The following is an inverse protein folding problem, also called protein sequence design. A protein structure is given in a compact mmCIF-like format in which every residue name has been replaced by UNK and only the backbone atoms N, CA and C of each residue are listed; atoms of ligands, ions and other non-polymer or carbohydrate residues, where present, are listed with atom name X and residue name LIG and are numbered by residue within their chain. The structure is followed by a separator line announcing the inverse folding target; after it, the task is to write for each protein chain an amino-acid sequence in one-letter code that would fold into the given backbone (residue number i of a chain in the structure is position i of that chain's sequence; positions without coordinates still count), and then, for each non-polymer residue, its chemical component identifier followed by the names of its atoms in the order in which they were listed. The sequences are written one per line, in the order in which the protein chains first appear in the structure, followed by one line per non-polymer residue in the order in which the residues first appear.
data_IF_266081925367
#
_entry.id   IF_266081925367
#
_cell.length_a   1.000
_cell.length_b   1.000
_cell.length_c   1.000
_cell.angle_alpha   90.00
_cell.angle_beta   90.00
_cell.angle_gamma   90.00
#
_symmetry.space_group_name_H-M   'P 1'
#
loop_
_entity.id
_entity.type
_entity.pdbx_description
1 polymer ?
#
# COMPACT_ATOMS: atom_id res chain seq x y z
N UNK A 1 14.74 -26.52 7.77
CA UNK A 1 14.06 -24.96 8.75
C UNK A 1 13.23 -24.52 7.41
N UNK A 2 11.56 -24.26 7.35
CA UNK A 2 10.87 -23.72 6.09
C UNK A 2 11.00 -22.68 6.41
N UNK A 3 11.09 -21.81 4.79
CA UNK A 3 11.47 -20.36 4.97
C UNK A 3 9.85 -20.30 5.24
N UNK A 4 9.27 -19.13 5.58
CA UNK A 4 7.71 -19.07 5.70
C UNK A 4 7.72 -18.40 4.13
N UNK A 5 6.51 -19.48 3.33
CA UNK A 5 6.07 -19.07 2.11
C UNK A 5 6.03 -17.78 1.81
N UNK A 6 7.05 -17.47 0.97
CA UNK A 6 6.64 -16.18 -0.45
C UNK A 6 4.95 -16.37 -0.32
N UNK A 7 4.33 -16.69 -0.05
CA UNK A 7 3.12 -16.40 -1.20
C UNK A 7 3.16 -15.65 -2.27
N UNK A 8 2.80 -16.53 -3.32
CA UNK A 8 2.70 -15.89 -4.53
C UNK A 8 2.03 -15.23 -4.96
N UNK A 9 2.21 -13.80 -4.16
CA UNK A 9 1.16 -12.14 -4.31
C UNK A 9 0.97 -11.68 -6.03
N UNK A 10 -0.12 -12.10 -5.80
CA UNK A 10 -0.73 -11.76 -7.51
C UNK A 10 -1.08 -10.27 -8.10
N UNK A 11 -0.27 -9.23 -7.02
CA UNK A 11 -0.19 -8.00 -7.55
C UNK A 11 -0.03 -7.14 -6.04
N UNK A 12 0.24 -6.25 -5.91
CA UNK A 12 0.13 -4.38 -4.93
C UNK A 12 -0.29 -3.21 -5.01
N UNK A 13 -0.49 -3.04 -4.08
CA UNK A 13 -0.85 -1.33 -4.36
C UNK A 13 0.37 -0.75 -3.12
N UNK A 14 1.45 0.10 -3.68
CA UNK A 14 2.17 0.49 -3.32
C UNK A 14 2.12 1.98 -3.12
N UNK A 15 1.79 2.15 -1.47
CA UNK A 15 1.29 3.64 -0.92
C UNK A 15 3.21 4.41 -0.47
N UNK A 16 3.35 5.60 -1.67
CA UNK A 16 4.59 6.09 -1.52
C UNK A 16 4.63 7.45 -0.90
N UNK A 17 5.67 7.42 -0.21
CA UNK A 17 5.53 8.73 0.84
C UNK A 17 6.89 8.90 1.15
N UNK A 18 7.24 10.30 1.63
CA UNK A 18 8.69 10.86 2.55
C UNK A 18 8.46 11.42 3.83
N UNK A 19 8.53 10.36 4.78
CA UNK A 19 8.31 10.68 6.20
C UNK A 19 8.73 9.71 6.79
N UNK A 20 10.38 9.61 7.01
CA UNK A 20 10.85 8.95 7.91
C UNK A 20 10.45 8.17 9.35
N UNK A 21 9.31 9.56 10.21
CA UNK A 21 8.98 8.95 11.05
C UNK A 21 7.47 7.79 11.27
N UNK A 22 7.36 7.67 9.94
CA UNK A 22 6.04 6.87 9.87
C UNK A 22 6.02 5.46 9.52
N UNK A 23 6.31 4.89 11.14
CA UNK A 23 6.68 3.38 11.02
C UNK A 23 5.27 2.28 11.09
N UNK A 24 5.64 0.98 10.75
CA UNK A 24 4.50 0.13 10.46
C UNK A 24 3.27 -0.10 11.75
N UNK A 25 3.90 0.42 12.60
CA UNK A 25 3.30 0.43 13.93
C UNK A 25 1.78 1.32 13.67
N UNK A 26 2.19 2.35 13.29
CA UNK A 26 1.40 3.76 12.88
C UNK A 26 0.06 3.30 12.33
N UNK A 27 0.52 2.47 11.28
CA UNK A 27 -0.40 2.11 9.89
C UNK A 27 -1.36 1.32 10.70
N UNK A 28 -0.70 0.40 11.51
CA UNK A 28 -1.93 -0.80 12.74
C UNK A 28 -2.41 -0.26 12.88
N UNK A 29 -1.95 1.10 13.86
CA UNK A 29 -3.24 1.64 14.56
C UNK A 29 -4.17 2.61 13.92
N UNK A 30 -3.88 2.93 12.96
CA UNK A 30 -4.56 3.97 11.80
C UNK A 30 -5.50 2.61 11.28
N UNK A 31 -5.43 1.87 11.10
CA UNK A 31 -6.06 0.45 10.49
C UNK A 31 -7.36 0.27 11.25
N UNK A 32 -6.85 -0.06 12.52
CA UNK A 32 -7.44 -0.44 13.63
C UNK A 32 -8.38 0.38 14.15
N UNK A 33 -8.20 1.65 14.04
CA UNK A 33 -9.48 2.77 14.44
C UNK A 33 -10.90 2.84 13.50
N UNK A 34 -10.25 2.45 12.12
CA UNK A 34 -11.36 2.13 11.06
C UNK A 34 -11.51 0.96 10.25
N UNK A 35 -12.53 -0.18 11.57
CA UNK A 35 -13.01 -0.95 11.59
C UNK A 35 -12.60 -2.59 10.96
N UNK A 36 -11.35 -2.38 10.34
CA UNK A 36 -10.64 -3.53 10.05
C UNK A 36 -9.90 -3.96 10.91
N UNK A 37 -9.76 -5.58 11.07
CA UNK A 37 -9.23 -6.60 11.91
C UNK A 37 -7.44 -6.41 11.44
N UNK A 38 -6.68 -6.06 12.40
CA UNK A 38 -5.50 -5.97 12.42
C UNK A 38 -4.65 -7.26 13.57
N UNK A 39 -4.16 -8.19 12.25
CA UNK A 39 -3.14 -8.90 12.96
C UNK A 39 -1.93 -8.52 12.79
N UNK A 40 -0.74 -7.97 13.61
CA UNK A 40 1.21 -8.17 13.60
C UNK A 40 1.30 -9.88 12.92
N UNK A 41 1.99 -9.37 11.98
CA UNK A 41 2.90 -10.88 11.83
C UNK A 41 3.98 -10.56 11.70
N UNK A 42 4.93 -10.27 12.64
CA UNK A 42 6.62 -9.79 12.21
C UNK A 42 6.67 -8.93 11.65
N UNK A 43 7.33 -8.80 10.83
CA UNK A 43 7.61 -7.84 9.17
C UNK A 43 6.52 -7.38 8.95
N UNK A 44 5.25 -7.75 8.60
CA UNK A 44 4.31 -6.94 8.30
C UNK A 44 2.58 -7.34 9.08
N UNK A 45 1.74 -6.91 8.88
CA UNK A 45 0.40 -6.44 9.47
C UNK A 45 0.06 -7.50 8.11
N UNK A 46 -1.06 -8.32 9.03
CA UNK A 46 -2.58 -8.77 8.09
C UNK A 46 -3.36 -7.80 8.61
N UNK A 47 -4.57 -7.36 7.20
CA UNK A 47 -5.67 -6.77 7.84
C UNK A 47 -6.64 -7.20 6.99
N UNK A 48 -7.88 -7.33 7.73
CA UNK A 48 -9.01 -7.45 6.63
C UNK A 48 -10.41 -6.98 7.12
N UNK A 49 -11.48 -6.80 6.49
CA UNK A 49 -12.40 -6.06 6.48
C UNK A 49 -13.27 -7.20 6.61
N UNK A 50 -14.02 -7.88 7.97
CA UNK A 50 -15.33 -8.90 8.51
C UNK A 50 -14.48 -10.31 7.63
N UNK A 51 -15.42 -10.58 6.63
CA UNK A 51 -14.75 -12.06 5.72
C UNK A 51 -14.57 -11.82 4.35
N UNK A 52 -13.99 -10.38 4.30
CA UNK A 52 -13.69 -9.78 3.42
C UNK A 52 -11.88 -10.06 2.55
N UNK A 53 -10.75 -10.09 2.11
CA UNK A 53 -9.87 -10.71 1.33
C UNK A 53 -8.37 -10.05 2.73
N UNK A 54 -7.69 -10.99 2.87
CA UNK A 54 -6.65 -11.03 3.31
C UNK A 54 -6.06 -9.99 2.44
N UNK A 55 -5.51 -8.80 3.12
CA UNK A 55 -4.23 -7.99 2.55
C UNK A 55 -2.99 -7.70 3.76
N UNK A 56 -1.35 -7.57 3.07
CA UNK A 56 -0.47 -7.87 3.86
C UNK A 56 0.03 -6.44 3.68
N UNK A 57 0.36 -5.65 4.95
CA UNK A 57 0.90 -4.28 4.80
C UNK A 57 2.42 -4.47 5.48
N UNK A 58 3.16 -3.92 4.48
CA UNK A 58 4.13 -4.00 4.68
C UNK A 58 5.09 -2.65 4.70
N UNK A 59 6.22 -2.43 5.39
CA UNK A 59 6.77 -1.13 5.30
C UNK A 59 8.42 -1.18 4.65
N UNK A 60 8.79 -0.40 3.39
CA UNK A 60 9.56 -0.59 2.57
C UNK A 60 10.45 0.83 2.76
N UNK A 61 12.15 0.74 2.91
CA UNK A 61 12.62 1.96 3.13
C UNK A 61 13.70 1.71 2.08
N UNK A 62 13.86 2.97 1.88
CA UNK A 62 15.81 2.76 1.61
C UNK A 62 16.33 3.25 -0.15
N UNK A 63 17.51 3.01 -0.28
CA UNK A 63 17.72 3.69 -1.63
C UNK A 63 17.14 3.09 -2.47
N UNK A 64 16.83 1.70 -2.72
CA UNK A 64 16.37 0.98 -3.99
C UNK A 64 14.60 1.48 -4.14
N UNK A 65 14.00 1.65 -2.90
CA UNK A 65 12.87 2.49 -3.29
C UNK A 65 12.82 3.80 -3.86
N UNK A 66 13.64 4.55 -3.50
CA UNK A 66 13.10 5.79 -4.21
C UNK A 66 14.09 5.48 -5.86
N UNK A 67 14.62 4.43 -6.38
CA UNK A 67 14.91 4.09 -7.33
C UNK A 67 13.27 3.62 -8.22
N UNK A 68 13.11 3.04 -7.54
CA UNK A 68 11.77 2.70 -8.33
C UNK A 68 10.46 3.05 -8.06
N UNK A 69 10.37 4.29 -6.96
CA UNK A 69 9.31 5.49 -6.73
C UNK A 69 9.28 6.16 -7.98
N UNK A 70 10.40 6.98 -8.38
CA UNK A 70 11.34 7.25 -9.09
C UNK A 70 10.83 6.91 -11.08
N UNK A 71 11.21 5.65 -11.00
CA UNK A 71 10.61 4.78 -12.15
C UNK A 71 9.35 4.97 -12.23
N UNK A 72 8.33 4.66 -11.51
CA UNK A 72 6.96 4.60 -11.37
C UNK A 72 6.67 6.14 -11.67
N UNK A 73 7.11 7.15 -10.86
CA UNK A 73 6.71 8.16 -11.69
C UNK A 73 6.86 8.85 -12.59
N UNK A 74 7.71 7.89 -13.82
CA UNK A 74 8.46 8.56 -14.68
C UNK A 74 7.23 8.67 -15.85
N UNK A 75 7.02 10.46 -16.38
CA UNK A 75 6.09 10.43 -17.48
C UNK A 75 4.19 10.25 -16.80
N UNK A 76 4.43 10.43 -15.33
CA UNK A 76 3.06 10.89 -14.67
C UNK A 76 3.25 11.65 -14.47
N UNK A 77 2.31 12.56 -14.16
CA UNK A 77 2.00 14.00 -12.98
C UNK A 77 2.82 13.76 -11.80
N UNK A 78 2.97 12.92 -11.58
CA UNK A 78 3.25 12.52 -10.30
C UNK A 78 4.96 12.54 -10.00
N UNK A 79 5.97 12.81 -11.03
CA UNK A 79 7.13 12.61 -11.21
C UNK A 79 8.01 13.19 -10.30
N UNK A 80 7.32 14.54 -9.97
CA UNK A 80 8.34 15.45 -8.86
C UNK A 80 8.53 14.92 -7.22
N UNK A 81 6.61 14.57 -6.93
CA UNK A 81 6.49 13.87 -5.69
C UNK A 81 6.95 12.57 -5.68
N UNK A 82 7.30 11.35 -6.59
CA UNK A 82 7.86 10.25 -6.62
C UNK A 82 9.00 10.13 -6.31
N UNK A 83 9.74 11.35 -6.86
CA UNK A 83 11.25 10.95 -7.42
C UNK A 83 11.95 11.75 -5.70
N UNK A 84 11.15 11.96 -4.76
CA UNK A 84 11.30 12.59 -3.20
C UNK A 84 10.71 11.02 -2.54
N UNK A 85 10.25 10.60 -3.00
CA UNK A 85 9.30 9.07 -2.19
C UNK A 85 10.74 8.57 -1.65
N UNK A 86 11.27 8.01 -0.54
CA UNK A 86 12.55 7.03 0.16
C UNK A 86 11.65 6.04 0.96
N UNK A 87 10.36 5.95 0.86
CA UNK A 87 9.36 4.97 1.78
C UNK A 87 8.14 4.45 1.10
N UNK A 88 8.01 3.22 1.25
CA UNK A 88 6.18 2.79 0.87
C UNK A 88 5.42 1.85 1.36
N UNK A 89 4.14 2.12 1.48
CA UNK A 89 3.75 0.51 2.35
C UNK A 89 3.42 -0.17 0.88
N UNK A 90 3.37 -1.30 1.55
CA UNK A 90 3.11 -2.85 0.16
C UNK A 90 1.65 -2.63 0.84
N UNK A 91 0.63 -2.82 -0.18
CA UNK A 91 -0.34 -4.05 -0.19
C UNK A 91 -0.46 -5.05 -1.06
N UNK A 92 0.23 -6.11 -0.45
CA UNK A 92 0.25 -7.39 -0.97
C UNK A 92 -1.56 -8.19 -0.64
N UNK A 93 -1.54 -8.77 -1.67
CA UNK A 93 -2.73 -9.77 -1.88
C UNK A 93 -2.25 -10.81 -2.61
N UNK A 94 -3.47 -12.38 -1.90
CA UNK A 94 -3.30 -13.52 -2.78
C UNK A 94 -3.62 -14.12 -4.33
N UNK A 95 -4.86 -12.87 -3.97
CA UNK A 95 -6.06 -12.85 -4.81
C UNK A 95 -6.58 -12.01 -5.46
N UNK A 96 -5.76 -11.46 -6.73
CA UNK A 96 -6.43 -10.19 -7.21
C UNK A 96 -8.37 -10.07 -7.63
N UNK A 97 -8.57 -11.21 -8.33
CA UNK A 97 -9.86 -11.29 -8.49
C UNK A 97 -10.89 -11.31 -7.20
N UNK A 98 -10.65 -11.57 -5.95
CA UNK A 98 -11.34 -11.96 -5.34
C UNK A 98 -11.09 -10.07 -4.89
N UNK A 99 -10.27 -9.46 -4.24
CA UNK A 99 -9.96 -8.28 -4.01
C UNK A 99 -10.84 -7.21 -5.26
N UNK A 100 -10.64 -7.43 -6.49
CA UNK A 100 -11.74 -7.00 -7.26
C UNK A 100 -13.01 -7.17 -6.92
N UNK A 101 -13.86 -8.22 -6.55
CA UNK A 101 -15.12 -8.42 -6.40
C UNK A 101 -15.24 -7.99 -5.23
N UNK A 102 -14.74 -7.77 -4.36
CA UNK A 102 -14.80 -7.60 -2.80
C UNK A 102 -13.49 -6.12 -2.34
N UNK A 103 -14.00 -5.12 -3.42
CA UNK A 103 -12.79 -3.71 -3.29
C UNK A 103 -13.02 -3.05 -1.92
N UNK A 104 -13.81 -3.17 -1.25
CA UNK A 104 -13.78 -2.21 0.05
C UNK A 104 -12.86 -2.76 0.97
N UNK A 105 -12.59 -3.25 1.06
CA UNK A 105 -11.32 -3.83 1.66
C UNK A 105 -10.05 -3.41 1.65
N UNK A 106 -9.70 -2.97 0.52
CA UNK A 106 -8.85 -2.69 -0.19
C UNK A 106 -8.45 -1.43 -0.18
N UNK A 107 -10.02 -0.44 -0.55
CA UNK A 107 -9.98 0.98 -0.42
C UNK A 107 -10.05 1.16 0.45
N UNK A 108 -10.65 0.89 1.82
CA UNK A 108 -10.15 1.67 3.30
C UNK A 108 -8.75 1.06 3.47
N UNK A 109 -8.28 0.07 3.37
CA UNK A 109 -6.66 0.25 3.71
C UNK A 109 -5.82 1.41 2.67
N UNK A 110 -6.03 1.29 1.49
CA UNK A 110 -5.35 2.41 0.80
C UNK A 110 -5.64 3.73 1.26
N UNK A 111 -6.97 4.17 1.97
CA UNK A 111 -7.54 5.56 1.59
C UNK A 111 -7.12 6.08 3.30
N UNK A 112 -7.30 5.01 4.39
CA UNK A 112 -6.52 5.18 5.53
C UNK A 112 -4.74 5.21 5.75
N UNK A 113 -4.21 4.76 4.72
CA UNK A 113 -2.51 4.94 4.39
C UNK A 113 -2.56 6.04 3.72
N UNK A 114 -3.03 6.44 2.70
CA UNK A 114 -3.01 8.17 1.93
C UNK A 114 -3.60 9.22 2.94
N UNK A 115 -4.23 8.79 3.65
CA UNK A 115 -4.68 9.50 5.01
C UNK A 115 -3.23 10.23 5.87
N UNK A 116 -2.82 8.87 6.33
CA UNK A 116 -1.71 8.74 7.30
C UNK A 116 -0.54 9.26 7.00
N UNK A 117 -0.11 9.36 5.90
CA UNK A 117 1.32 9.31 5.04
C UNK A 117 0.86 10.76 4.13
N UNK A 118 0.20 11.41 3.72
CA UNK A 118 -0.29 12.48 2.31
C UNK A 118 0.60 12.12 1.21
N UNK A 119 0.33 10.45 0.80
CA UNK A 119 1.53 9.65 -0.21
C UNK A 119 0.58 9.85 -1.02
N UNK A 120 0.97 8.88 -2.27
CA UNK A 120 0.34 8.57 -3.48
C UNK A 120 0.82 7.08 -3.73
N UNK A 121 -0.84 6.48 -3.87
CA UNK A 121 -1.02 5.10 -4.16
C UNK A 121 -0.71 4.68 -5.53
N UNK A 122 -0.03 3.34 -5.82
CA UNK A 122 0.00 3.16 -7.43
C UNK A 122 -0.64 1.44 -7.15
N UNK A 123 -1.20 0.68 -8.25
CA UNK A 123 -2.19 0.13 -7.84
C UNK A 123 -0.98 -1.15 -9.08
N UNK A 124 -0.39 -1.70 -9.23
CA UNK A 124 0.27 -2.25 -9.83
C UNK A 124 -0.45 -3.35 -11.03
N UNK A 125 -1.39 -3.65 -10.56
CA UNK A 125 -2.27 -4.18 -11.42
C UNK A 125 -2.91 -3.70 -12.64
N UNK A 126 -3.01 -2.19 -12.79
CA UNK A 126 -3.70 -1.41 -13.52
C UNK A 126 -3.34 -0.19 -13.70
N UNK A 127 -1.93 -0.20 -13.27
CA UNK A 127 -1.12 1.33 -13.36
C UNK A 127 -1.63 2.46 -12.80
N UNK A 128 -2.45 2.54 -11.94
CA UNK A 128 -3.41 3.82 -11.96
C UNK A 128 -2.69 3.95 -10.62
N UNK A 129 -3.14 5.51 -10.54
CA UNK A 129 -2.73 6.21 -9.05
C UNK A 129 -3.85 6.35 -8.24
N UNK A 130 -4.01 6.96 -7.32
CA UNK A 130 -4.68 7.41 -6.35
C UNK A 130 -4.13 8.22 -4.87
N UNK A 131 -4.83 9.17 -5.51
CA UNK A 131 -4.43 10.43 -4.16
C UNK A 131 -5.27 10.75 -2.91
N UNK A 132 -5.17 10.87 -1.86
CA UNK A 132 -5.49 11.35 -0.76
C UNK A 132 -6.99 11.77 -0.67
N UNK A 133 -7.36 12.78 -1.90
CA UNK A 133 -8.37 13.08 -2.26
C UNK A 133 -9.43 11.99 -3.27
N UNK A 134 -8.87 11.30 -3.85
CA UNK A 134 -9.84 9.78 -4.55
C UNK A 134 -9.83 9.99 -5.76
N UNK A 135 -9.20 11.05 -6.04
CA UNK A 135 -9.15 11.51 -7.87
C UNK A 135 -7.99 10.69 -8.53
N UNK A 136 -8.41 9.81 -9.30
CA UNK A 136 -7.60 9.94 -10.63
C UNK A 136 -7.43 10.68 -11.26
N UNK A 137 -5.98 11.43 -11.25
CA UNK A 137 -5.61 12.46 -11.95
C UNK A 137 -5.84 12.05 -13.49
N UNK A 138 -6.99 12.21 -14.64
CA UNK A 138 -7.01 12.67 -15.86
C UNK A 138 -7.03 13.90 -16.02
N UNK A 139 -5.28 13.96 -16.57
CA UNK A 139 -5.00 14.87 -17.41
C UNK A 139 -5.73 14.74 -18.80
#
# INVERSE_FOLDING_TARGET
MSEPATQELQGAALIMFNDPSIQLEHAGEALGSHSLTVEPSGEFLITRWDDGPRLYIALRRGPQVQEITRLIGEGSPYAEALGNSDSWFEIGFENLEEVLDELNTLTEAQLTLLELTGGICFNTWNETFLTPDGAPNLE
#
